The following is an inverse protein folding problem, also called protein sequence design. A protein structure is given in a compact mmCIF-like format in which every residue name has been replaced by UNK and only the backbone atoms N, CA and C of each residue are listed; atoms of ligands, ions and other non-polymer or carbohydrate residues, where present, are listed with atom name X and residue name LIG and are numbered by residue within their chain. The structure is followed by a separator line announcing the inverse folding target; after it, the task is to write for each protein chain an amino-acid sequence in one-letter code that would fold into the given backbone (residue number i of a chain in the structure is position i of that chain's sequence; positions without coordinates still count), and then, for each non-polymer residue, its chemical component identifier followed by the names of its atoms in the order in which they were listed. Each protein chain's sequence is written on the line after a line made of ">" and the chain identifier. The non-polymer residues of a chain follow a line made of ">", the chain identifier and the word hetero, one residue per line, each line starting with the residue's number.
data_IF_737658455998
#
_entry.id   IF_737658455998
#
_cell.length_a   1.000
_cell.length_b   1.000
_cell.length_c   1.000
_cell.angle_alpha   90.00
_cell.angle_beta   90.00
_cell.angle_gamma   90.00
#
_symmetry.space_group_name_H-M   'P 1'
#
loop_
_entity.id
_entity.type
_entity.pdbx_description
1 polymer ?
#
# COMPACT_ATOMS: atom_id res chain seq x y z
N UNK A 1 18.75 2.83 15.45
CA UNK A 1 19.41 2.10 14.09
C UNK A 1 20.38 0.74 13.82
N UNK A 2 19.67 -0.04 13.07
CA UNK A 2 21.19 -1.04 13.23
C UNK A 2 22.52 -0.43 12.63
N UNK A 3 23.46 -0.97 12.88
CA UNK A 3 24.93 0.05 12.38
C UNK A 3 24.89 -1.19 11.54
N UNK A 4 25.72 -0.71 10.29
CA UNK A 4 25.83 -1.49 8.89
C UNK A 4 27.00 -2.40 9.61
N UNK A 5 27.65 -2.20 10.24
CA UNK A 5 28.90 -3.01 11.04
C UNK A 5 28.40 -4.23 11.81
N UNK A 6 27.31 -4.39 12.19
CA UNK A 6 26.39 -5.56 12.90
C UNK A 6 26.12 -6.53 11.54
N UNK A 7 25.51 -5.98 10.75
CA UNK A 7 24.97 -7.23 10.09
C UNK A 7 25.91 -7.55 9.30
N UNK A 8 27.05 -6.81 8.73
CA UNK A 8 28.25 -7.29 8.30
C UNK A 8 29.12 -8.27 8.75
N UNK A 9 29.01 -8.06 10.49
CA UNK A 9 30.01 -8.92 10.79
C UNK A 9 29.34 -10.03 11.11
N UNK A 10 28.01 -10.35 11.18
CA UNK A 10 27.20 -11.94 11.18
C UNK A 10 26.97 -11.95 10.29
N UNK A 11 27.05 -11.48 8.84
CA UNK A 11 26.93 -12.29 7.38
C UNK A 11 28.40 -13.45 7.29
N UNK A 12 29.57 -12.49 7.49
CA UNK A 12 30.62 -13.17 8.03
C UNK A 12 30.78 -14.33 8.79
N UNK A 13 30.49 -14.42 10.11
CA UNK A 13 30.61 -15.28 11.03
C UNK A 13 29.69 -16.87 10.00
N UNK A 14 28.41 -16.37 9.85
CA UNK A 14 28.31 -17.19 8.88
C UNK A 14 28.71 -17.93 7.63
N UNK A 15 29.32 -16.97 7.16
CA UNK A 15 30.24 -17.36 6.28
C UNK A 15 31.15 -18.16 6.16
N UNK A 16 31.85 -17.53 7.39
CA UNK A 16 33.31 -17.93 7.30
C UNK A 16 32.97 -20.04 8.50
N UNK A 17 31.96 -19.85 8.95
CA UNK A 17 31.54 -21.39 9.30
C UNK A 17 31.31 -22.30 8.37
N UNK A 18 31.25 -22.03 6.95
CA UNK A 18 31.05 -23.07 5.81
C UNK A 18 29.39 -23.17 5.77
N UNK A 19 28.23 -22.48 5.89
CA UNK A 19 27.62 -22.30 5.82
C UNK A 19 27.15 -22.07 4.31
N UNK A 20 25.95 -22.24 4.18
CA UNK A 20 25.63 -21.84 2.45
C UNK A 20 24.70 -20.36 2.75
N UNK A 21 25.67 -19.11 2.77
CA UNK A 21 25.17 -17.84 3.28
C UNK A 21 24.76 -17.24 2.02
N UNK A 22 23.53 -16.55 2.54
CA UNK A 22 22.90 -15.39 1.05
C UNK A 22 22.81 -13.79 1.65
N UNK A 23 23.49 -12.96 1.00
CA UNK A 23 23.17 -11.79 1.06
C UNK A 23 22.03 -11.22 0.48
N UNK A 24 20.92 -10.50 0.64
CA UNK A 24 19.97 -9.77 -0.37
C UNK A 24 20.50 -8.45 0.21
N UNK A 25 20.65 -7.32 -0.51
CA UNK A 25 20.84 -6.37 -0.71
C UNK A 25 19.85 -5.31 -1.09
N UNK A 26 18.94 -4.97 -0.22
CA UNK A 26 17.77 -4.10 -0.31
C UNK A 26 17.91 -3.02 -0.79
N UNK A 27 17.76 -2.09 -1.75
CA UNK A 27 17.80 -0.58 -2.08
C UNK A 27 16.87 0.10 -1.19
N UNK A 28 16.79 1.07 -1.76
CA UNK A 28 15.26 2.08 -0.88
C UNK A 28 14.30 1.38 -0.60
N UNK A 29 13.44 1.32 0.51
CA UNK A 29 12.16 0.95 0.12
C UNK A 29 11.26 1.91 0.70
N UNK A 30 10.73 2.63 0.34
CA UNK A 30 9.47 3.59 0.70
C UNK A 30 10.43 4.75 0.84
N UNK A 31 10.11 5.41 2.36
CA UNK A 31 10.24 6.50 3.16
C UNK A 31 11.52 6.01 4.52
N UNK A 32 11.29 4.90 4.68
CA UNK A 32 12.36 4.30 5.80
C UNK A 32 12.04 2.33 5.41
N UNK A 33 13.49 1.88 5.08
CA UNK A 33 13.31 0.32 5.00
C UNK A 33 13.41 -0.40 6.18
N UNK A 34 13.10 0.31 7.68
CA UNK A 34 12.91 -0.86 8.45
C UNK A 34 11.31 -1.19 8.73
N UNK A 35 10.55 -0.71 8.08
CA UNK A 35 9.30 -0.70 7.96
C UNK A 35 8.99 -2.07 6.54
N UNK A 36 10.40 -2.63 6.54
CA UNK A 36 9.94 -3.99 5.14
C UNK A 36 9.18 -5.15 5.30
N UNK A 37 9.49 -5.75 6.90
CA UNK A 37 9.01 -6.99 7.09
C UNK A 37 7.37 -6.56 7.66
N UNK A 38 7.04 -4.88 8.06
CA UNK A 38 5.57 -4.80 8.65
C UNK A 38 4.65 -4.30 7.46
N UNK A 39 5.47 -3.58 6.57
CA UNK A 39 4.82 -3.12 5.76
C UNK A 39 4.02 -4.28 3.77
N UNK A 40 2.92 -4.46 3.62
CA UNK A 40 2.50 -5.31 2.71
C UNK A 40 3.59 -5.60 1.30
N UNK A 41 3.70 -4.09 1.14
CA UNK A 41 4.60 -3.95 -0.19
C UNK A 41 5.63 -4.45 0.18
N UNK A 42 6.46 -4.85 1.16
CA UNK A 42 8.20 -5.75 1.40
C UNK A 42 7.60 -7.25 1.78
N UNK A 43 6.22 -8.03 1.39
CA UNK A 43 5.97 -9.06 1.25
C UNK A 43 6.53 -9.66 0.49
N UNK A 44 5.94 -8.79 -0.79
CA UNK A 44 7.20 -9.27 -2.45
C UNK A 44 8.40 -9.26 -2.84
N UNK A 45 9.42 -7.96 -1.44
CA UNK A 45 10.80 -8.55 -1.79
C UNK A 45 11.08 -9.39 -0.51
N UNK A 46 10.62 -9.61 0.86
CA UNK A 46 11.07 -10.75 1.69
C UNK A 46 10.96 -12.14 1.41
N UNK A 47 9.25 -11.96 1.57
CA UNK A 47 8.51 -13.10 1.24
C UNK A 47 8.86 -13.84 0.42
N UNK A 48 9.36 -13.55 -0.61
CA UNK A 48 9.96 -13.71 -2.05
C UNK A 48 11.61 -14.85 -2.14
N UNK A 49 12.49 -14.11 -1.34
CA UNK A 49 13.44 -14.62 -0.91
C UNK A 49 13.41 -15.82 0.06
N UNK A 50 12.77 -15.61 1.12
CA UNK A 50 12.41 -16.65 1.52
C UNK A 50 11.73 -17.91 1.82
N UNK A 51 11.04 -17.62 0.96
CA UNK A 51 10.05 -18.78 0.12
C UNK A 51 10.72 -19.49 -0.71
N UNK A 52 12.37 -18.80 -1.37
CA UNK A 52 12.96 -19.82 -2.28
C UNK A 52 14.05 -19.98 -0.98
N UNK A 53 14.40 -20.09 -0.29
CA UNK A 53 15.13 -20.63 0.73
C UNK A 53 14.60 -22.04 1.39
N UNK A 54 13.34 -21.38 2.08
CA UNK A 54 12.55 -22.46 2.64
C UNK A 54 12.29 -23.54 1.75
N UNK A 55 11.95 -23.52 0.24
CA UNK A 55 11.84 -24.41 -0.44
C UNK A 55 13.28 -25.16 -0.77
N UNK A 56 14.44 -24.49 -0.82
CA UNK A 56 15.40 -25.49 -0.84
C UNK A 56 16.13 -26.54 0.40
N UNK A 57 15.48 -26.20 1.79
CA UNK A 57 15.47 -26.62 2.57
C UNK A 57 14.32 -28.12 2.40
N UNK A 58 13.59 -28.08 1.47
CA UNK A 58 12.25 -29.02 1.03
C UNK A 58 11.37 -28.62 2.05
N UNK A 59 11.30 -27.19 2.83
CA UNK A 59 10.26 -27.06 3.79
C UNK A 59 8.91 -26.43 2.62
N UNK A 60 7.62 -26.61 3.73
CA UNK A 60 6.69 -26.12 2.65
C UNK A 60 6.49 -24.86 2.77
N UNK A 61 6.29 -23.98 1.16
CA UNK A 61 6.22 -22.92 1.05
C UNK A 61 4.88 -22.54 0.30
N UNK A 62 3.96 -23.60 -0.09
CA UNK A 62 2.51 -23.64 -0.40
C UNK A 62 1.46 -22.84 0.25
N UNK A 63 0.62 -22.37 0.04
CA UNK A 63 -0.32 -21.84 0.64
C UNK A 63 -0.99 -23.19 1.13
N UNK A 64 -1.46 -23.88 2.21
CA UNK A 64 -2.34 -24.72 2.64
C UNK A 64 -3.26 -24.40 3.25
N UNK A 65 -3.85 -23.14 3.72
CA UNK A 65 -4.69 -22.85 4.32
C UNK A 65 -5.49 -21.52 4.17
N UNK A 66 -5.57 -21.36 2.88
CA UNK A 66 -6.14 -20.18 1.73
C UNK A 66 -7.09 -19.29 2.35
N UNK A 67 -7.78 -19.74 3.46
CA UNK A 67 -8.94 -19.20 4.80
C UNK A 67 -8.03 -18.15 5.58
N UNK A 68 -6.99 -18.48 6.12
CA UNK A 68 -6.37 -17.66 6.37
C UNK A 68 -5.05 -16.69 6.12
N UNK A 69 -5.07 -16.33 4.36
CA UNK A 69 -4.30 -15.96 3.65
C UNK A 69 -5.04 -13.96 3.74
N UNK A 70 -4.14 -13.19 3.95
CA UNK A 70 -5.14 -12.13 3.60
C UNK A 70 -5.29 -11.61 2.07
N UNK A 71 -6.04 -11.02 1.98
CA UNK A 71 -6.39 -10.03 0.90
C UNK A 71 -5.91 -9.92 -0.37
N UNK A 72 -5.81 -10.28 -1.23
CA UNK A 72 -4.90 -9.82 -2.38
C UNK A 72 -4.68 -8.19 -2.38
N UNK A 73 -3.86 -7.53 -2.73
CA UNK A 73 -3.38 -6.05 -3.00
C UNK A 73 -4.30 -6.06 -4.30
N UNK A 74 -5.41 -5.23 -4.09
CA UNK A 74 -6.09 -4.73 -5.38
C UNK A 74 -5.14 -4.03 -5.85
N UNK A 75 -5.32 -4.19 -7.55
CA UNK A 75 -4.31 -3.27 -8.26
C UNK A 75 -4.68 -1.57 -8.12
N UNK A 76 -3.63 -0.69 -8.06
CA UNK A 76 -3.69 0.47 -8.34
C UNK A 76 -4.89 1.11 -8.84
N UNK A 77 -6.01 1.24 -8.77
CA UNK A 77 -6.70 2.11 -10.14
C UNK A 77 -6.32 2.74 -11.29
N UNK A 78 -6.09 2.88 -12.25
CA UNK A 78 -6.02 3.73 -13.14
C UNK A 78 -5.97 4.93 -13.50
N UNK A 79 -5.33 5.47 -13.88
CA UNK A 79 -5.94 6.96 -13.97
C UNK A 79 -6.48 7.16 -14.97
N UNK A 80 -7.31 8.07 -14.57
CA UNK A 80 -8.61 8.41 -15.78
C UNK A 80 -8.47 9.87 -16.37
N UNK A 81 -9.28 10.31 -17.37
CA UNK A 81 -9.02 11.68 -17.78
C UNK A 81 -10.60 12.07 -17.35
N UNK A 82 -10.86 12.18 -16.68
CA UNK A 82 -12.18 12.75 -15.97
C UNK A 82 -12.26 14.02 -15.45
N UNK A 83 -11.39 14.16 -14.63
CA UNK A 83 -11.01 15.57 -14.17
C UNK A 83 -9.83 15.86 -13.41
N UNK A 84 -8.96 17.10 -13.79
CA UNK A 84 -7.38 17.63 -12.61
C UNK A 84 -7.62 17.48 -11.27
N UNK A 85 -6.62 16.84 -11.02
CA UNK A 85 -6.81 16.51 -9.26
C UNK A 85 -7.14 17.66 -8.38
N UNK A 86 -6.84 18.91 -9.07
CA UNK A 86 -7.22 20.34 -8.47
C UNK A 86 -8.14 20.97 -8.61
N UNK A 87 -9.13 19.68 -9.63
CA UNK A 87 -10.38 20.88 -9.47
C UNK A 87 -11.65 20.31 -8.58
N UNK A 88 -11.82 20.96 -7.52
CA UNK A 88 -12.71 20.51 -6.69
C UNK A 88 -13.74 20.69 -7.23
N UNK A 89 -14.29 21.46 -7.63
CA UNK A 89 -16.07 21.36 -8.30
C UNK A 89 -16.36 20.33 -9.70
N UNK A 90 -15.64 19.78 -10.02
CA UNK A 90 -15.29 18.41 -10.41
C UNK A 90 -16.14 17.06 -10.00
N UNK A 91 -15.58 16.96 -8.44
CA UNK A 91 -16.17 15.56 -7.76
C UNK A 91 -17.40 15.65 -7.73
N UNK A 92 -17.73 14.58 -8.17
CA UNK A 92 -19.52 14.20 -8.24
C UNK A 92 -19.70 14.18 -6.95
N UNK A 93 -21.38 14.34 -6.74
CA UNK A 93 -22.45 13.67 -5.49
C UNK A 93 -21.90 14.45 -4.24
N UNK A 94 -20.66 15.34 -4.23
CA UNK A 94 -20.39 16.22 -2.53
C UNK A 94 -21.07 17.61 -2.80
N UNK A 95 -21.44 17.61 -1.34
CA UNK A 95 -21.47 18.94 -1.01
C UNK A 95 -20.39 19.70 -0.67
N UNK A 96 -20.35 21.36 0.40
CA UNK A 96 -19.30 21.92 0.29
C UNK A 96 -18.60 21.69 1.47
N UNK A 97 -18.89 20.38 2.07
CA UNK A 97 -18.33 19.73 3.76
C UNK A 97 -17.23 19.22 2.95
N UNK A 98 -17.98 18.40 1.48
CA UNK A 98 -16.68 17.30 1.42
C UNK A 98 -15.65 18.16 0.51
N UNK A 99 -15.48 18.85 -0.29
CA UNK A 99 -14.93 19.93 -1.15
C UNK A 99 -13.87 20.43 0.10
N UNK A 100 -14.61 20.81 0.93
CA UNK A 100 -13.68 21.21 2.15
C UNK A 100 -12.78 20.29 2.71
N UNK A 101 -13.00 18.86 2.72
CA UNK A 101 -12.37 17.53 3.39
C UNK A 101 -11.40 16.84 2.19
N UNK A 102 -11.46 17.17 0.81
CA UNK A 102 -11.05 17.04 -0.39
C UNK A 102 -9.72 18.37 -0.23
N UNK A 103 -9.98 19.13 0.08
CA UNK A 103 -8.63 20.36 0.16
C UNK A 103 -7.97 19.97 1.08
N UNK A 104 -8.02 19.44 2.33
CA UNK A 104 -7.21 18.78 3.28
C UNK A 104 -6.75 17.26 2.58
N UNK A 105 -7.16 16.92 1.71
CA UNK A 105 -6.58 15.58 1.14
C UNK A 105 -5.56 15.58 -0.07
N UNK A 106 -5.90 17.08 -0.28
CA UNK A 106 -4.42 17.86 -1.78
C UNK A 106 -3.56 18.14 -1.15
N UNK A 107 -3.75 18.55 0.61
CA UNK A 107 -2.49 18.90 1.14
C UNK A 107 -1.93 17.68 2.31
N UNK A 108 -2.82 16.40 2.40
CA UNK A 108 -2.12 15.15 2.89
C UNK A 108 -0.50 14.59 3.06
N UNK A 109 -0.29 14.18 2.93
CA UNK A 109 1.25 13.30 2.89
C UNK A 109 0.61 12.35 1.98
N UNK A 110 1.95 11.36 0.85
CA UNK A 110 1.39 9.84 0.28
C UNK A 110 1.90 9.03 1.62
N UNK A 111 1.00 8.09 0.87
CA UNK A 111 -0.05 7.38 0.11
C UNK A 111 -0.99 8.22 0.82
N UNK A 112 -2.19 8.55 -0.19
CA UNK A 112 -3.25 8.92 0.04
C UNK A 112 -4.60 8.35 -0.74
N UNK A 113 -5.84 8.42 -0.32
CA UNK A 113 -6.85 8.25 -1.35
C UNK A 113 -8.23 9.00 -0.31
N UNK A 114 -9.45 9.34 -1.64
CA UNK A 114 -10.33 9.69 -1.41
C UNK A 114 -11.51 9.25 -2.04
N UNK A 115 -12.73 8.89 -1.44
CA UNK A 115 -13.54 7.94 -1.87
C UNK A 115 -14.74 8.93 -1.69
N UNK A 116 -15.91 8.41 -2.93
CA UNK A 116 -17.24 9.58 -2.54
C UNK A 116 -18.67 7.94 -3.06
N UNK A 117 -19.30 8.39 -2.59
CA UNK A 117 -20.86 7.33 -2.27
C UNK A 117 -22.10 8.98 -3.40
N UNK A 118 -22.65 8.06 -4.18
CA UNK A 118 -24.00 8.84 -4.88
C UNK A 118 -24.85 9.36 -4.09
N UNK A 119 -24.39 9.85 -2.80
CA UNK A 119 -25.86 9.39 -1.71
C UNK A 119 -24.71 10.87 -1.15
N UNK A 120 -23.60 11.45 -1.68
CA UNK A 120 -23.00 12.75 -1.00
C UNK A 120 -22.26 11.54 0.41
N UNK A 121 -21.93 10.83 0.15
CA UNK A 121 -20.51 10.40 1.64
C UNK A 121 -19.81 10.45 1.02
N UNK A 122 -18.30 10.43 1.50
CA UNK A 122 -16.88 10.94 1.51
C UNK A 122 -15.93 10.67 2.52
N UNK A 123 -15.17 10.20 1.89
CA UNK A 123 -14.19 9.59 2.69
C UNK A 123 -12.89 9.15 2.53
N UNK A 124 -11.87 10.12 3.33
CA UNK A 124 -10.25 10.15 2.83
C UNK A 124 -9.59 9.39 4.13
N UNK A 125 -8.25 9.53 3.37
CA UNK A 125 -7.02 8.94 3.86
C UNK A 125 -5.95 9.23 3.70
N UNK A 126 -4.73 9.31 4.34
CA UNK A 126 -3.97 9.50 4.01
C UNK A 126 -2.52 9.36 5.60
N UNK A 127 -1.16 9.04 4.39
CA UNK A 127 0.15 8.68 5.22
C UNK A 127 0.14 7.08 5.22
N UNK A 128 -1.06 6.30 5.37
CA UNK A 128 -1.28 5.02 6.12
C UNK A 128 -0.72 3.79 4.18
N UNK A 129 0.06 2.97 4.36
CA UNK A 129 0.16 1.89 3.34
C UNK A 129 -1.01 1.48 2.78
N UNK A 130 -2.58 1.48 3.46
CA UNK A 130 -3.30 1.11 2.76
C UNK A 130 -4.36 1.82 2.70
N UNK A 131 -4.22 3.94 2.85
CA UNK A 131 -5.13 4.63 2.60
C UNK A 131 -5.96 4.55 1.77
N UNK A 132 -6.29 3.94 0.56
CA UNK A 132 -7.46 3.49 -0.61
C UNK A 132 -8.07 2.83 0.31
N UNK A 133 -8.30 1.29 1.02
CA UNK A 133 -9.30 0.59 1.44
C UNK A 133 -9.34 1.81 2.79
N UNK A 134 -8.61 2.78 3.46
CA UNK A 134 -9.07 3.19 4.49
C UNK A 134 -10.43 4.08 4.30
N UNK A 135 -9.88 5.03 2.98
CA UNK A 135 -10.83 5.83 2.36
C UNK A 135 -12.19 4.83 2.04
N UNK A 136 -12.29 4.25 1.38
CA UNK A 136 -13.64 3.61 1.15
C UNK A 136 -13.88 2.99 2.53
N UNK A 137 -13.32 2.60 3.39
CA UNK A 137 -13.82 2.19 4.47
C UNK A 137 -14.62 3.08 5.19
N UNK A 138 -13.79 4.62 5.48
CA UNK A 138 -14.16 5.49 6.05
C UNK A 138 -15.41 6.60 5.18
N UNK A 139 -15.30 5.88 3.39
CA UNK A 139 -16.87 6.32 3.46
C UNK A 139 -17.69 5.82 3.51
N UNK A 140 -17.61 4.20 3.01
CA UNK A 140 -18.87 3.02 3.45
C UNK A 140 -19.78 2.96 4.85
N UNK A 141 -19.06 3.84 5.99
CA UNK A 141 -19.52 4.05 6.73
C UNK A 141 -20.98 4.45 6.53
N UNK A 142 -21.34 5.33 5.86
CA UNK A 142 -22.51 6.34 5.23
C UNK A 142 -23.19 5.93 3.74
N UNK A 143 -22.69 5.38 3.32
CA UNK A 143 -22.88 4.41 1.99
C UNK A 143 -22.17 3.48 1.23
N UNK A 144 -22.93 3.20 -0.45
CA UNK A 144 -22.13 2.63 -1.13
C UNK A 144 -20.84 3.19 -1.54
N UNK A 145 -19.48 3.29 -1.41
CA UNK A 145 -18.66 4.31 -1.63
C UNK A 145 -17.45 3.43 -2.93
N UNK A 146 -17.23 4.43 -3.84
CA UNK A 146 -16.12 4.22 -5.30
C UNK A 146 -14.58 4.96 -4.65
N UNK A 147 -13.33 4.65 -5.25
CA UNK A 147 -12.44 5.72 -5.38
C UNK A 147 -12.60 6.70 -6.37
N UNK A 148 -12.43 8.43 -6.14
CA UNK A 148 -11.78 9.13 -6.83
C UNK A 148 -11.19 9.56 -6.77
N UNK A 149 -10.32 9.83 -6.13
CA UNK A 149 -8.94 9.94 -6.26
C UNK A 149 -7.71 9.21 -5.31
N UNK A 150 -6.66 8.76 -5.99
CA UNK A 150 -5.54 8.00 -5.51
C UNK A 150 -4.30 8.65 -5.85
N UNK A 151 -3.46 9.39 -4.55
CA UNK A 151 -2.40 9.56 -4.76
C UNK A 151 -2.21 10.88 -5.24
N UNK A 152 -1.77 11.04 -6.61
CA UNK A 152 -2.02 12.28 -7.51
C UNK A 152 -3.08 12.27 -8.55
N UNK A 153 -3.28 10.81 -8.43
CA UNK A 153 -4.51 10.30 -9.92
C UNK A 153 -5.71 10.63 -9.69
N UNK A 154 -6.65 11.25 -10.34
CA UNK A 154 -8.23 10.89 -10.34
C UNK A 154 -8.39 9.48 -10.92
N UNK A 155 -9.07 8.30 -10.30
CA UNK A 155 -8.93 7.17 -10.82
C UNK A 155 -10.43 7.02 -11.02
N UNK A 156 -11.34 8.15 -10.92
CA UNK A 156 -12.93 8.08 -11.01
C UNK A 156 -12.83 8.13 -12.65
N UNK A 157 -13.79 6.75 -12.72
CA UNK A 157 -14.41 6.76 -14.51
C UNK A 157 -16.24 6.60 -14.32
N UNK A 158 -17.10 7.07 -14.82
CA UNK A 158 -18.60 6.78 -14.93
C UNK A 158 -18.26 5.07 -15.05
N UNK A 159 -18.78 4.14 -14.82
CA UNK A 159 -18.81 2.99 -15.25
C UNK A 159 -20.33 3.02 -16.35
N UNK A 160 -19.74 3.01 -17.60
CA UNK A 160 -20.73 3.00 -18.65
C UNK A 160 -21.57 1.77 -18.29
#
# INVERSE_FOLDING_TARGET
>A
MLPPQLWRAMYEGYRAGGSNTRLVVLGQFGSDAHALFSRRKGKSIWGSETSVFLAQLGLPVQIQFPQYSLPPLLPRPAKTTFAALAEMEAIPFIGQTGRGAYQKFLNSPLPRAFAIGSNGAWGWAAGGEEAWDQAVENCSQYGKCTLYAVDNDVVWGEKK
#
